data_IF_264322916784
#
_entry.id   IF_264322916784
#
_cell.length_a   1.000
_cell.length_b   1.000
_cell.length_c   1.000
_cell.angle_alpha   90.00
_cell.angle_beta   90.00
_cell.angle_gamma   90.00
#
_symmetry.space_group_name_H-M   'P 1'
#
loop_
_entity.id
_entity.type
_entity.pdbx_description
1 polymer ?
#
# COMPACT_ATOMS: atom_id res chain seq x y z
N UNK A 1 -18.27 13.31 3.63
CA UNK A 1 -19.25 14.41 2.23
C UNK A 1 -18.42 13.78 0.91
N UNK A 2 -18.82 12.59 0.37
CA UNK A 2 -18.62 12.72 -1.34
C UNK A 2 -19.70 13.54 -1.55
N UNK A 3 -19.85 14.67 -2.01
CA UNK A 3 -20.17 15.68 -2.78
C UNK A 3 -20.64 15.81 -4.27
N UNK A 4 -19.41 14.85 -4.58
CA UNK A 4 -19.19 14.65 -6.10
C UNK A 4 -18.90 13.67 -6.90
N UNK A 5 -18.73 13.45 -7.93
CA UNK A 5 -18.14 11.61 -8.18
C UNK A 5 -16.37 11.06 -7.95
N UNK A 6 -17.03 10.06 -7.41
CA UNK A 6 -15.89 9.20 -6.71
C UNK A 6 -16.08 7.88 -7.24
N UNK A 7 -14.89 6.72 -7.27
CA UNK A 7 -14.62 5.84 -7.43
C UNK A 7 -14.24 4.91 -6.32
N UNK A 8 -14.70 3.89 -6.12
CA UNK A 8 -13.68 2.97 -5.20
C UNK A 8 -13.15 1.24 -6.18
N UNK A 9 -12.10 0.90 -5.43
CA UNK A 9 -11.32 -0.08 -5.77
C UNK A 9 -11.17 -1.04 -4.62
N UNK A 10 -11.31 -2.46 -4.94
CA UNK A 10 -11.10 -3.19 -3.91
C UNK A 10 -9.38 -3.76 -4.13
N UNK A 11 -8.61 -3.69 -3.60
CA UNK A 11 -7.15 -4.83 -3.61
C UNK A 11 -6.38 -5.53 -2.56
N UNK A 12 -6.69 -6.62 -2.77
CA UNK A 12 -5.96 -7.35 -2.04
C UNK A 12 -5.53 -8.70 -2.34
N UNK A 13 -4.79 -9.68 -1.70
CA UNK A 13 -4.23 -11.33 -2.44
C UNK A 13 -5.31 -11.68 -2.38
N UNK A 14 -6.52 -11.90 -2.39
CA UNK A 14 -7.88 -13.05 -2.77
C UNK A 14 -8.97 -12.22 -2.33
N UNK A 15 -10.09 -12.98 -2.36
CA UNK A 15 -11.25 -12.56 -2.17
C UNK A 15 -11.37 -11.82 -1.23
N UNK A 16 -12.50 -10.43 -0.88
CA UNK A 16 -12.28 -9.74 0.39
C UNK A 16 -13.01 -10.75 1.64
N UNK A 17 -13.83 -11.83 1.28
CA UNK A 17 -14.39 -12.24 2.11
C UNK A 17 -13.01 -13.29 2.69
N UNK A 18 -12.67 -12.96 2.79
CA UNK A 18 -11.46 -13.84 3.24
C UNK A 18 -9.86 -13.77 3.92
N UNK A 19 -9.51 -12.02 3.08
CA UNK A 19 -8.68 -11.29 2.93
C UNK A 19 -8.49 -10.20 3.36
N UNK A 20 -8.52 -9.60 4.20
CA UNK A 20 -7.82 -8.76 4.31
C UNK A 20 -7.32 -7.34 3.19
N UNK A 21 -8.37 -6.66 2.45
CA UNK A 21 -8.47 -6.14 1.36
C UNK A 21 -7.93 -4.50 1.78
N UNK A 22 -7.48 -3.69 1.04
CA UNK A 22 -7.73 -2.04 0.66
C UNK A 22 -8.38 -1.41 0.29
N UNK A 23 -9.20 -0.67 0.23
CA UNK A 23 -9.93 0.11 -0.56
C UNK A 23 -9.61 1.69 -0.74
N UNK A 24 -9.09 1.93 -2.06
CA UNK A 24 -9.07 3.14 -2.95
C UNK A 24 -10.41 3.43 -3.07
N UNK A 25 -10.31 5.15 -2.18
CA UNK A 25 -11.25 5.87 -2.68
C UNK A 25 -10.52 7.34 -3.93
N UNK A 26 -11.01 7.13 -4.84
CA UNK A 26 -10.36 8.51 -5.70
C UNK A 26 -11.83 9.33 -5.54
N UNK A 27 -11.45 10.67 -5.25
CA UNK A 27 -12.36 11.63 -5.46
C UNK A 27 -12.17 12.93 -6.94
N UNK A 28 -12.95 12.84 -7.61
CA UNK A 28 -12.74 13.78 -9.09
C UNK A 28 -12.23 14.91 -8.75
N UNK A 29 -11.08 15.24 -9.87
CA UNK A 29 -10.64 16.97 -9.42
C UNK A 29 -9.69 16.81 -8.31
N UNK A 30 -9.32 15.49 -7.43
CA UNK A 30 -8.39 15.83 -6.20
C UNK A 30 -7.41 15.07 -6.08
N UNK A 31 -6.42 15.25 -6.22
CA UNK A 31 -5.20 14.56 -7.08
C UNK A 31 -4.24 14.90 -5.76
N UNK A 32 -4.27 15.45 -4.58
CA UNK A 32 -3.79 15.08 -3.67
C UNK A 32 -4.09 15.25 -1.98
N UNK A 33 -4.07 14.43 -0.93
CA UNK A 33 -4.65 14.51 0.35
C UNK A 33 -3.32 15.04 1.37
N UNK A 34 -3.32 15.77 1.90
CA UNK A 34 -2.14 15.67 3.14
C UNK A 34 -2.16 14.52 3.78
N UNK A 35 -0.99 14.12 4.22
CA UNK A 35 -0.98 13.47 5.25
C UNK A 35 -0.81 13.67 6.32
N UNK A 36 -1.60 13.11 7.88
CA UNK A 36 -1.38 13.05 8.89
C UNK A 36 -0.17 12.55 9.28
N UNK A 37 -0.04 12.10 10.91
CA UNK A 37 0.67 11.30 11.43
C UNK A 37 0.25 9.84 12.20
N UNK A 38 -0.72 9.93 11.94
CA UNK A 38 -2.12 8.62 12.45
C UNK A 38 -2.00 7.47 11.95
N UNK A 39 -1.73 7.68 10.66
CA UNK A 39 -1.41 6.42 9.85
C UNK A 39 0.20 5.83 9.86
N UNK A 40 0.46 5.09 10.81
CA UNK A 40 1.77 4.86 10.35
C UNK A 40 2.47 3.86 9.15
N UNK A 41 1.76 2.82 8.57
CA UNK A 41 1.85 2.13 7.62
C UNK A 41 0.95 0.66 7.82
N UNK A 42 1.56 0.20 6.55
CA UNK A 42 0.94 -1.55 6.20
C UNK A 42 2.26 -2.29 6.54
N UNK A 43 1.77 -3.22 6.97
CA UNK A 43 2.89 -4.64 6.87
C UNK A 43 2.73 -5.77 6.08
N UNK A 44 2.99 -6.15 5.41
CA UNK A 44 2.85 -7.34 4.25
C UNK A 44 4.30 -8.33 4.79
N UNK A 45 3.67 -9.24 4.41
CA UNK A 45 4.76 -10.61 4.22
C UNK A 45 4.84 -10.84 2.62
N UNK A 46 5.78 -10.35 1.95
CA UNK A 46 6.27 -10.70 0.95
C UNK A 46 7.57 -10.52 0.21
N UNK A 47 8.64 -11.31 0.39
CA UNK A 47 9.89 -11.29 -0.36
C UNK A 47 9.59 -11.07 -2.16
N UNK A 48 8.56 -11.45 -2.93
CA UNK A 48 8.51 -11.39 -4.06
C UNK A 48 8.00 -9.60 -4.06
N UNK A 49 7.57 -9.22 -3.52
CA UNK A 49 7.19 -7.70 -3.46
C UNK A 49 8.41 -6.64 -3.51
N UNK A 50 9.34 -7.26 -2.93
CA UNK A 50 11.17 -6.93 -2.88
C UNK A 50 11.51 -6.83 -4.09
N UNK A 51 11.55 -8.14 -4.40
CA UNK A 51 11.84 -8.44 -6.01
C UNK A 51 11.47 -7.56 -6.86
N UNK A 52 10.18 -7.46 -7.15
CA UNK A 52 9.19 -6.84 -7.80
C UNK A 52 9.54 -5.02 -7.94
N UNK A 53 9.51 -4.75 -6.96
CA UNK A 53 10.09 -3.23 -6.73
C UNK A 53 11.48 -3.00 -6.84
N UNK A 54 12.91 -3.79 -7.02
CA UNK A 54 13.93 -3.50 -7.81
C UNK A 54 13.86 -3.96 -9.09
N UNK A 55 13.37 -4.80 -9.59
CA UNK A 55 13.18 -5.23 -11.20
C UNK A 55 12.70 -4.18 -11.78
N UNK A 56 12.05 -3.08 -11.07
CA UNK A 56 11.13 -2.06 -11.57
C UNK A 56 11.60 -0.83 -11.39
N UNK A 57 12.69 -0.44 -10.30
CA UNK A 57 13.07 0.90 -9.94
C UNK A 57 12.35 1.48 -9.06
N UNK A 58 11.55 0.23 -8.15
CA UNK A 58 10.80 1.37 -6.99
C UNK A 58 11.86 1.12 -5.94
N UNK A 59 11.96 2.10 -5.09
CA UNK A 59 12.69 2.99 -4.29
C UNK A 59 12.23 1.69 -2.65
N UNK A 60 13.36 0.78 -2.46
CA UNK A 60 13.29 0.24 -1.75
C UNK A 60 13.51 0.77 -0.13
N UNK A 61 12.95 1.30 0.41
CA UNK A 61 13.47 2.32 1.84
C UNK A 61 13.66 0.93 3.35
N UNK A 62 14.48 1.99 4.21
CA UNK A 62 15.25 0.89 5.06
C UNK A 62 14.16 1.97 6.86
N UNK A 63 13.94 1.18 7.77
CA UNK A 63 13.42 2.17 8.77
C UNK A 63 13.75 1.28 10.12
N UNK A 64 14.02 1.18 10.78
CA UNK A 64 14.43 0.35 12.24
C UNK A 64 14.53 -0.87 11.86
N UNK A 65 15.26 -1.21 10.78
CA UNK A 65 15.54 -2.22 10.31
C UNK A 65 15.07 -3.02 9.48
N UNK A 66 13.59 -2.48 9.81
CA UNK A 66 12.62 -3.07 8.11
C UNK A 66 12.40 -2.39 6.69
N UNK A 67 12.43 -2.88 5.77
CA UNK A 67 12.22 -2.61 4.27
C UNK A 67 10.94 -2.09 4.28
N UNK A 68 10.77 -0.94 3.93
CA UNK A 68 9.40 -0.84 3.00
C UNK A 68 9.64 -0.17 2.10
N UNK A 69 8.53 -0.09 1.44
CA UNK A 69 8.02 0.59 0.04
C UNK A 69 7.03 1.54 0.49
N UNK A 70 7.18 2.87 -0.53
CA UNK A 70 5.66 3.80 -0.35
C UNK A 70 4.89 3.60 -1.62
N UNK A 71 3.66 3.56 -1.58
CA UNK A 71 2.57 3.75 -1.92
C UNK A 71 3.08 5.40 -2.57
N UNK A 72 2.14 5.76 -3.79
CA UNK A 72 1.67 7.15 -3.85
C UNK A 72 1.05 7.86 -3.03
N UNK A 73 1.14 8.91 -2.82
CA UNK A 73 0.17 9.40 -1.31
C UNK A 73 1.44 9.16 0.31
N UNK A 74 2.73 9.06 -0.17
CA UNK A 74 3.06 8.71 0.95
C UNK A 74 2.97 7.39 2.39
N UNK A 75 1.98 6.65 1.44
CA UNK A 75 1.67 5.28 2.27
C UNK A 75 2.56 4.38 2.58
N UNK A 76 3.32 4.26 4.06
CA UNK A 76 4.09 2.97 3.80
C UNK A 76 3.38 1.30 3.72
N UNK A 77 4.39 0.84 3.01
CA UNK A 77 4.11 -0.94 3.12
C UNK A 77 6.05 -0.97 3.75
N UNK A 78 5.78 -1.88 5.17
CA UNK A 78 6.61 -2.17 5.55
C UNK A 78 6.56 -3.75 5.21
N UNK A 79 7.76 -4.20 5.20
CA UNK A 79 7.85 -5.68 4.15
C UNK A 79 8.72 -6.35 5.12
N UNK A 80 8.21 -7.78 5.38
CA UNK A 80 8.58 -8.78 6.16
C UNK A 80 9.11 -10.05 4.90
N UNK A 81 10.31 -9.80 5.07
CA UNK A 81 11.29 -10.75 4.13
C UNK A 81 11.13 -11.74 4.06
N UNK A 82 10.02 -12.74 3.74
CA UNK A 82 9.41 -14.27 3.52
C UNK A 82 8.64 -14.13 2.51
N UNK A 83 8.83 -16.09 2.03
CA UNK A 83 7.73 -15.84 0.81
C UNK A 83 6.18 -15.48 1.34
N UNK A 84 5.51 -15.21 0.21
CA UNK A 84 3.87 -15.33 0.74
C UNK A 84 3.53 -16.03 0.96
N UNK A 85 2.24 -15.47 2.16
CA UNK A 85 1.73 -17.08 2.68
C UNK A 85 0.96 -18.26 1.48
N UNK A 86 0.42 -19.23 1.63
CA UNK A 86 -0.10 -19.90 1.23
C UNK A 86 -1.47 -19.75 1.48
#
# INVERSE_FOLDING_TARGET
>A
PYANRWSKTMIGYGPEDTHFVVELTYNYGITHYEQGNDFLGFTIQSRESLKRALDNNWPVKEENGMKYLEAPGNYKFYVIDKPQPT
#
